data_IF_865823505977
#
_entry.id   IF_865823505977
#
_cell.length_a   1.000
_cell.length_b   1.000
_cell.length_c   1.000
_cell.angle_alpha   90.00
_cell.angle_beta   90.00
_cell.angle_gamma   90.00
#
_symmetry.space_group_name_H-M   'P 1'
#
loop_
_entity.id
_entity.type
_entity.pdbx_description
1 polymer ?
#
# COMPACT_ATOMS: atom_id res chain seq x y z
N UNK A 1 -28.15 -31.85 17.15
CA UNK A 1 -26.69 -31.95 17.57
C UNK A 1 -25.80 -31.58 16.15
N UNK A 2 -26.25 -32.37 15.18
CA UNK A 2 -25.62 -32.07 13.88
C UNK A 2 -25.42 -30.45 13.24
N UNK A 3 -26.16 -29.66 13.91
CA UNK A 3 -26.17 -28.29 13.51
C UNK A 3 -24.76 -27.65 14.26
N UNK A 4 -24.57 -28.12 15.61
CA UNK A 4 -23.36 -27.44 16.18
C UNK A 4 -22.19 -27.70 15.06
N UNK A 5 -21.85 -29.37 14.96
CA UNK A 5 -21.01 -29.42 14.12
C UNK A 5 -20.56 -28.89 12.43
N UNK A 6 -21.89 -28.72 11.76
CA UNK A 6 -21.81 -27.81 10.76
C UNK A 6 -21.48 -25.90 11.11
N UNK A 7 -22.18 -26.27 12.00
CA UNK A 7 -21.46 -24.24 12.64
C UNK A 7 -20.25 -24.45 12.82
N UNK A 8 -18.91 -25.04 13.75
CA UNK A 8 -17.89 -25.55 13.93
C UNK A 8 -17.49 -25.37 12.54
N UNK A 9 -17.01 -26.40 11.49
CA UNK A 9 -16.80 -26.45 10.67
C UNK A 9 -16.63 -25.40 9.62
N UNK A 10 -17.88 -24.07 9.32
CA UNK A 10 -18.16 -23.17 8.88
C UNK A 10 -17.43 -22.09 9.77
N UNK A 11 -17.56 -21.86 10.76
CA UNK A 11 -16.70 -21.14 11.65
C UNK A 11 -15.10 -21.33 11.29
N UNK A 12 -14.88 -22.53 11.19
CA UNK A 12 -13.01 -22.75 11.31
C UNK A 12 -12.77 -22.19 9.75
N UNK A 13 -13.54 -22.83 9.07
CA UNK A 13 -13.54 -22.18 7.43
C UNK A 13 -13.40 -20.77 7.22
N UNK A 14 -14.35 -20.22 7.71
CA UNK A 14 -14.36 -18.78 7.79
C UNK A 14 -12.70 -18.14 8.46
N UNK A 15 -12.36 -18.50 9.99
CA UNK A 15 -11.35 -18.04 10.11
C UNK A 15 -10.27 -18.23 9.73
N UNK A 16 -10.10 -19.63 9.03
CA UNK A 16 -8.82 -20.14 7.89
C UNK A 16 -8.30 -18.98 6.40
N UNK A 17 -10.01 -19.29 5.76
CA UNK A 17 -10.04 -18.15 4.67
C UNK A 17 -9.39 -16.69 5.16
N UNK A 18 -9.69 -16.08 6.19
CA UNK A 18 -9.64 -14.97 6.75
C UNK A 18 -8.08 -14.86 6.68
N UNK A 19 -7.70 -15.97 7.37
CA UNK A 19 -5.78 -15.90 7.94
C UNK A 19 -5.38 -15.86 6.80
N UNK A 20 -5.61 -16.80 5.19
CA UNK A 20 -5.32 -17.10 3.78
C UNK A 20 -4.81 -15.46 3.35
N UNK A 21 -6.23 -14.45 3.57
CA UNK A 21 -6.41 -13.49 3.32
C UNK A 21 -5.43 -12.33 3.92
N UNK A 22 -5.38 -12.69 5.12
CA UNK A 22 -3.94 -11.95 5.86
C UNK A 22 -3.14 -11.96 5.21
N UNK A 23 -2.31 -13.20 5.12
CA UNK A 23 -0.90 -13.68 4.59
C UNK A 23 -0.80 -12.80 3.21
N UNK A 24 -2.11 -12.87 2.36
CA UNK A 24 -2.00 -12.68 0.96
C UNK A 24 -1.46 -10.90 1.08
N UNK A 25 -2.84 -10.56 1.56
CA UNK A 25 -2.57 -8.92 1.88
C UNK A 25 -1.54 -8.28 2.46
N UNK A 26 -0.42 -8.82 3.48
CA UNK A 26 0.85 -8.72 4.12
C UNK A 26 1.90 -8.98 2.72
N UNK A 27 2.12 -9.90 1.76
CA UNK A 27 2.93 -10.61 1.39
C UNK A 27 2.39 -9.44 -0.08
N UNK A 28 1.45 -8.80 -0.37
CA UNK A 28 1.13 -7.92 -1.15
C UNK A 28 1.53 -6.46 -0.60
N UNK A 29 2.68 -6.24 -1.62
CA UNK A 29 3.68 -5.02 -1.20
C UNK A 29 2.76 -3.59 -1.43
N UNK A 30 1.87 -3.34 -0.28
CA UNK A 30 0.71 -2.38 -0.70
C UNK A 30 1.74 -1.25 0.66
N UNK A 31 3.08 -1.65 1.06
CA UNK A 31 3.65 -0.85 1.78
C UNK A 31 4.67 0.40 0.83
N UNK A 32 5.15 -0.14 -0.12
CA UNK A 32 5.52 0.70 -1.30
C UNK A 32 5.22 2.23 -1.45
N UNK A 33 4.07 2.66 -1.05
CA UNK A 33 3.73 3.95 -0.50
C UNK A 33 4.34 4.37 0.46
N UNK A 34 5.87 4.45 0.73
CA UNK A 34 5.85 5.12 2.17
C UNK A 34 6.33 6.40 1.80
N UNK A 35 6.18 7.12 0.59
CA UNK A 35 6.73 8.77 0.27
C UNK A 35 4.90 9.17 -0.24
N UNK A 36 5.07 10.18 0.97
CA UNK A 36 3.46 10.51 0.69
C UNK A 36 3.07 11.53 -0.31
N UNK A 37 2.70 12.44 -0.85
CA UNK A 37 2.88 13.14 -1.65
C UNK A 37 2.52 14.62 -1.64
N UNK A 38 2.38 14.56 0.15
CA UNK A 38 2.37 15.83 0.86
C UNK A 38 4.00 15.97 1.18
N UNK A 39 5.34 15.47 0.86
CA UNK A 39 6.42 14.88 1.03
C UNK A 39 7.03 15.33 -0.33
N UNK A 40 6.19 15.05 -1.56
CA UNK A 40 6.76 14.99 -2.89
C UNK A 40 6.93 16.55 -3.06
N UNK A 41 5.44 17.26 -2.84
CA UNK A 41 5.32 18.48 -3.40
C UNK A 41 5.97 19.36 -2.57
N UNK A 42 6.71 19.37 -1.52
CA UNK A 42 7.30 20.30 -0.68
C UNK A 42 9.12 20.26 -1.10
N UNK A 43 9.36 19.41 -1.72
CA UNK A 43 10.77 18.79 -2.70
C UNK A 43 10.93 19.48 -3.71
N UNK A 44 8.92 19.05 -4.64
CA UNK A 44 9.65 19.20 -6.11
C UNK A 44 9.53 20.77 -6.41
N UNK A 45 9.08 21.44 -5.81
CA UNK A 45 9.11 22.79 -5.49
C UNK A 45 10.61 23.87 -6.19
N UNK A 46 11.67 22.60 -5.45
CA UNK A 46 13.11 23.22 -5.17
C UNK A 46 13.86 22.63 -6.95
N UNK A 47 13.48 22.17 -7.39
CA UNK A 47 14.09 21.12 -8.41
C UNK A 47 13.35 22.29 -9.59
N UNK A 48 12.20 22.91 -10.16
CA UNK A 48 11.89 23.56 -11.09
C UNK A 48 12.42 24.80 -10.88
N UNK A 49 12.87 25.32 -10.14
CA UNK A 49 14.04 26.94 -10.07
C UNK A 49 15.40 26.40 -10.45
N UNK A 50 15.80 25.16 -10.31
CA UNK A 50 17.15 25.06 -11.06
C UNK A 50 17.33 24.44 -12.47
N UNK A 51 15.97 23.84 -12.63
CA UNK A 51 16.17 23.83 -14.30
C UNK A 51 16.14 25.08 -15.46
N UNK A 52 15.25 26.09 -15.00
CA UNK A 52 14.98 26.98 -15.68
C UNK A 52 16.61 27.85 -15.70
N UNK A 53 17.35 28.29 -14.40
CA UNK A 53 18.32 28.97 -14.15
C UNK A 53 19.33 28.49 -15.05
N UNK A 54 19.53 26.86 -15.14
CA UNK A 54 20.37 26.03 -16.38
C UNK A 54 19.92 26.12 -17.86
N UNK A 55 19.10 26.95 -18.23
CA UNK A 55 18.32 26.86 -19.48
C UNK A 55 18.62 27.92 -19.95
N UNK A 56 18.82 29.03 -18.79
CA UNK A 56 19.36 30.58 -19.18
C UNK A 56 20.52 30.77 -19.66
N UNK A 57 21.77 30.20 -19.21
CA UNK A 57 22.75 30.37 -18.79
C UNK A 57 23.44 29.73 -20.10
N UNK A 58 22.74 28.90 -21.24
CA UNK A 58 23.17 28.54 -22.49
C UNK A 58 22.55 28.96 -23.52
N UNK A 59 21.90 29.78 -23.52
CA UNK A 59 21.13 30.93 -24.72
C UNK A 59 22.32 32.26 -24.60
#
# INVERSE_FOLDING_TARGET
>A
MQVLIVLVICSLVVALGFLAAFFWSVKDNQYEDTYTPSMRILFDDNEVAQDIDSKETQK
#
